data_IF_740019391423
#
_entry.id   IF_740019391423
#
_cell.length_a   1.000
_cell.length_b   1.000
_cell.length_c   1.000
_cell.angle_alpha   90.00
_cell.angle_beta   90.00
_cell.angle_gamma   90.00
#
_symmetry.space_group_name_H-M   'P 1'
#
loop_
_entity.id
_entity.type
_entity.pdbx_description
1 polymer ?
#
# COMPACT_ATOMS: atom_id res chain seq x y z
N UNK A 1 0.53 26.09 -21.10
CA UNK A 1 0.42 26.72 -19.82
C UNK A 1 0.70 24.98 -19.64
N UNK A 2 2.23 24.74 -19.20
CA UNK A 2 2.29 23.15 -19.09
C UNK A 2 2.08 22.55 -17.66
N UNK A 3 1.18 21.83 -17.38
CA UNK A 3 1.04 21.21 -16.70
C UNK A 3 1.46 20.01 -16.43
N UNK A 4 2.37 19.32 -17.18
CA UNK A 4 2.95 18.42 -17.38
C UNK A 4 3.86 17.58 -15.91
N UNK A 5 3.67 16.69 -15.43
CA UNK A 5 4.69 16.30 -14.72
C UNK A 5 6.35 16.26 -15.01
N UNK A 6 7.07 16.39 -14.44
CA UNK A 6 8.68 16.44 -14.66
C UNK A 6 8.99 14.39 -14.37
N UNK A 7 9.83 14.53 -15.38
CA UNK A 7 9.93 12.84 -15.86
C UNK A 7 10.14 12.17 -14.67
N UNK A 8 10.85 13.07 -13.42
CA UNK A 8 11.25 12.03 -12.16
C UNK A 8 9.58 11.89 -11.34
N UNK A 9 8.71 12.52 -11.32
CA UNK A 9 7.16 12.60 -10.59
C UNK A 9 6.77 11.71 -11.93
N UNK A 10 6.90 11.54 -13.25
CA UNK A 10 6.34 10.37 -13.85
C UNK A 10 6.48 8.81 -13.44
N UNK A 11 7.99 8.61 -13.16
CA UNK A 11 8.78 7.66 -12.98
C UNK A 11 8.19 7.09 -11.52
N UNK A 12 8.24 8.19 -10.22
CA UNK A 12 7.17 7.60 -9.17
C UNK A 12 6.81 7.41 -9.23
N UNK A 13 5.27 8.10 -9.72
CA UNK A 13 3.98 7.94 -10.00
C UNK A 13 4.05 6.27 -10.56
N UNK A 14 4.82 5.66 -11.69
CA UNK A 14 4.88 4.67 -12.31
C UNK A 14 4.76 3.35 -11.41
N UNK A 15 5.87 3.52 -10.60
CA UNK A 15 6.47 2.68 -9.36
C UNK A 15 5.41 2.78 -8.30
N UNK A 16 4.90 3.49 -8.36
CA UNK A 16 3.73 3.43 -7.13
C UNK A 16 2.40 2.62 -7.55
N UNK A 17 2.33 3.01 -8.71
CA UNK A 17 1.04 2.21 -9.31
C UNK A 17 1.33 0.79 -9.61
N UNK A 18 2.18 0.27 -9.88
CA UNK A 18 2.70 -0.97 -10.04
C UNK A 18 3.14 -1.68 -8.60
N UNK A 19 3.55 -0.93 -7.66
CA UNK A 19 3.39 -1.22 -6.52
C UNK A 19 1.90 -1.52 -5.95
N UNK A 20 1.22 -0.79 -6.01
CA UNK A 20 -0.47 -1.11 -6.06
C UNK A 20 -1.28 -2.22 -6.55
N UNK A 21 -0.73 -2.19 -7.57
CA UNK A 21 -1.60 -3.06 -8.48
C UNK A 21 -0.72 -4.60 -8.23
N UNK A 22 0.23 -4.41 -8.10
CA UNK A 22 1.13 -5.88 -7.61
C UNK A 22 0.54 -6.20 -5.88
N UNK A 23 0.62 -5.54 -4.99
CA UNK A 23 0.61 -5.60 -3.74
C UNK A 23 -0.46 -5.35 -2.79
N UNK A 24 -0.97 -4.00 -3.11
CA UNK A 24 -2.16 -3.00 -2.62
C UNK A 24 -3.66 -3.84 -2.75
N UNK A 25 -3.97 -3.82 -4.04
CA UNK A 25 -5.13 -3.95 -4.36
C UNK A 25 -5.69 -5.41 -4.20
N UNK A 26 -4.87 -6.76 -4.17
CA UNK A 26 -4.87 -7.78 -4.15
C UNK A 26 -5.24 -7.96 -2.65
N UNK A 27 -4.57 -7.28 -2.21
CA UNK A 27 -4.74 -7.48 -0.42
C UNK A 27 -5.80 -6.17 0.21
N UNK A 28 -6.68 -5.67 -0.07
CA UNK A 28 -7.31 -5.06 0.41
C UNK A 28 -8.65 -6.14 0.54
N UNK A 29 -9.36 -6.69 0.38
CA UNK A 29 -9.90 -7.72 0.50
C UNK A 29 -9.88 -7.78 2.27
N UNK A 30 -8.42 -8.72 2.12
CA UNK A 30 -7.74 -9.29 3.04
C UNK A 30 -7.75 -8.28 4.37
N UNK A 31 -7.21 -7.08 4.16
CA UNK A 31 -6.79 -5.90 4.91
C UNK A 31 -8.37 -5.51 5.49
N UNK A 32 -9.30 -5.69 4.72
CA UNK A 32 -10.58 -5.16 5.52
C UNK A 32 -11.60 -6.13 6.13
N UNK A 33 -10.53 -7.41 6.20
CA UNK A 33 -11.57 -8.55 6.70
C UNK A 33 -10.01 -8.25 8.13
N UNK A 34 -9.30 -8.07 8.19
CA UNK A 34 -8.39 -8.31 9.33
C UNK A 34 -8.77 -7.49 10.61
N UNK A 35 -9.07 -5.93 9.97
CA UNK A 35 -9.34 -4.92 10.72
C UNK A 35 -10.68 -5.25 11.16
N UNK A 36 -11.72 -5.82 9.88
CA UNK A 36 -12.99 -6.15 11.29
C UNK A 36 -13.30 -6.80 12.47
N UNK A 37 -12.09 -8.14 11.94
CA UNK A 37 -11.91 -9.23 13.13
C UNK A 37 -11.44 -8.11 14.14
N UNK A 38 -10.23 -7.74 14.28
CA UNK A 38 -9.50 -6.46 14.96
C UNK A 38 -10.62 -5.74 15.55
N UNK A 39 -11.24 -5.36 15.28
CA UNK A 39 -12.64 -4.28 15.48
C UNK A 39 -13.89 -5.44 16.01
N UNK A 40 -13.59 -6.11 16.21
CA UNK A 40 -14.88 -7.91 16.55
C UNK A 40 -14.28 -7.89 18.33
N UNK A 41 -12.92 -7.92 17.92
CA UNK A 41 -11.88 -8.14 18.77
C UNK A 41 -11.85 -7.35 20.43
N UNK A 42 -12.58 -5.87 20.20
CA UNK A 42 -12.40 -4.92 20.86
C UNK A 42 -11.64 -3.76 20.45
N UNK A 43 -10.10 -3.96 19.23
CA UNK A 43 -8.95 -3.32 18.96
C UNK A 43 -8.66 -3.05 17.19
N UNK A 44 -9.46 -1.69 17.07
CA UNK A 44 -9.55 -1.43 15.59
C UNK A 44 -7.77 -0.99 14.95
N UNK A 45 -6.92 -0.78 15.90
CA UNK A 45 -5.88 -0.56 15.82
C UNK A 45 -4.48 -0.84 16.31
N UNK A 46 -4.90 -2.42 15.81
CA UNK A 46 -3.92 -3.37 15.66
C UNK A 46 -3.21 -3.43 14.12
N UNK A 47 -1.78 -3.30 14.27
CA UNK A 47 -1.55 -3.67 12.74
C UNK A 47 -1.43 -4.94 12.49
N UNK A 48 -2.19 -4.57 11.37
CA UNK A 48 -2.38 -6.06 10.05
C UNK A 48 -1.27 -6.79 9.86
N UNK A 49 -1.12 -7.94 9.25
CA UNK A 49 -0.16 -8.97 9.29
C UNK A 49 0.03 -8.71 7.46
N UNK A 50 -0.72 -7.84 6.63
CA UNK A 50 -0.43 -7.68 5.62
C UNK A 50 0.10 -6.70 5.37
N UNK A 51 -0.02 -5.49 6.54
CA UNK A 51 0.86 -4.15 6.28
C UNK A 51 2.24 -4.67 6.33
N UNK A 52 2.26 -5.30 7.28
CA UNK A 52 3.61 -5.56 8.10
C UNK A 52 4.16 -6.32 6.97
N UNK A 53 3.96 -7.35 6.16
CA UNK A 53 4.47 -7.91 5.10
C UNK A 53 4.83 -6.49 3.56
N UNK A 54 4.07 -6.20 3.71
CA UNK A 54 3.73 -4.74 2.48
C UNK A 54 5.30 -3.90 2.33
N UNK A 55 4.92 -3.50 3.87
CA UNK A 55 6.22 -2.38 4.56
C UNK A 55 8.12 -2.95 4.09
N UNK A 56 8.25 -4.41 4.17
CA UNK A 56 9.98 -4.70 3.44
C UNK A 56 9.67 -4.39 2.28
N UNK A 57 8.42 -5.17 1.24
CA UNK A 57 8.40 -4.48 -0.38
C UNK A 57 8.62 -3.73 -0.88
N UNK A 58 7.64 -2.26 0.13
CA UNK A 58 7.34 -1.02 -0.41
C UNK A 58 9.31 -0.35 0.13
N UNK A 59 10.15 -0.98 0.71
CA UNK A 59 11.60 -0.49 0.98
C UNK A 59 12.01 -1.01 -0.08
N UNK A 60 11.77 -1.98 -0.36
CA UNK A 60 12.69 -2.77 -1.44
C UNK A 60 12.44 -2.29 -2.92
N UNK A 61 11.02 -1.81 -3.15
CA UNK A 61 10.79 -1.03 -4.42
C UNK A 61 11.12 0.52 -4.56
N UNK A 62 11.64 1.06 -3.25
CA UNK A 62 12.10 2.29 -3.08
C UNK A 62 11.16 3.01 -3.11
N UNK A 63 9.90 2.50 -2.34
CA UNK A 63 8.69 3.67 -2.13
C UNK A 63 8.31 4.04 -0.62
N UNK A 64 9.54 4.25 0.02
CA UNK A 64 10.29 4.78 1.65
C UNK A 64 10.72 5.36 1.95
#
# INVERSE_FOLDING_TARGET
MDFDYTPKVQELQNRLLQFMTQHVYPNEVGFFREIAENRAKGNAWIPTRIIEELKPKARAAGLW
#
